data_IF_526864107858
#
_entry.id   IF_526864107858
#
_cell.length_a   1.000
_cell.length_b   1.000
_cell.length_c   1.000
_cell.angle_alpha   90.00
_cell.angle_beta   90.00
_cell.angle_gamma   90.00
#
_symmetry.space_group_name_H-M   'P 1'
#
loop_
_entity.id
_entity.type
_entity.pdbx_description
1 polymer ?
#
# COMPACT_ATOMS: atom_id res chain seq x y z
N UNK A 1 27.53 -8.49 -68.50
CA UNK A 1 27.86 -8.71 -66.91
C UNK A 1 27.25 -9.80 -66.68
N UNK A 2 27.15 -10.80 -66.29
CA UNK A 2 26.55 -11.56 -65.85
C UNK A 2 26.95 -11.93 -64.20
N UNK A 3 25.95 -11.48 -63.26
CA UNK A 3 26.16 -11.51 -61.66
C UNK A 3 25.67 -12.65 -61.42
N UNK A 4 27.06 -13.20 -61.24
CA UNK A 4 26.70 -14.58 -60.54
C UNK A 4 25.89 -14.55 -59.05
N UNK A 5 25.10 -14.89 -58.94
CA UNK A 5 23.71 -14.97 -57.39
C UNK A 5 24.42 -16.19 -56.63
N UNK A 6 25.18 -16.06 -55.78
CA UNK A 6 26.00 -17.05 -54.53
C UNK A 6 25.18 -17.73 -54.00
N UNK A 7 23.89 -18.86 -54.16
CA UNK A 7 23.49 -19.41 -53.41
C UNK A 7 24.23 -20.03 -52.01
N UNK A 8 23.84 -19.07 -50.84
CA UNK A 8 24.64 -19.75 -49.67
C UNK A 8 23.85 -20.88 -49.35
N UNK A 9 24.04 -22.33 -49.24
CA UNK A 9 23.37 -23.24 -48.45
C UNK A 9 23.19 -23.01 -47.42
N UNK A 10 22.35 -23.04 -46.86
CA UNK A 10 21.96 -22.64 -45.21
C UNK A 10 22.27 -24.17 -44.68
N UNK A 11 22.86 -24.55 -44.54
CA UNK A 11 23.17 -26.14 -43.49
C UNK A 11 22.26 -26.03 -42.50
N UNK A 12 20.79 -26.47 -42.78
CA UNK A 12 20.35 -26.77 -41.94
C UNK A 12 20.57 -28.59 -40.98
N UNK A 13 22.04 -28.13 -40.63
CA UNK A 13 22.87 -29.40 -39.68
C UNK A 13 21.97 -29.82 -38.69
N UNK A 14 21.38 -30.89 -38.57
CA UNK A 14 20.82 -31.71 -37.34
C UNK A 14 19.90 -31.31 -36.09
N UNK A 15 19.08 -30.27 -36.99
CA UNK A 15 17.68 -30.17 -35.93
C UNK A 15 16.53 -30.95 -35.11
N UNK A 16 17.62 -31.49 -34.30
CA UNK A 16 16.57 -32.22 -33.62
C UNK A 16 15.44 -31.64 -32.65
N UNK A 17 13.98 -32.00 -33.78
CA UNK A 17 13.12 -31.16 -33.57
C UNK A 17 12.29 -32.16 -31.99
N UNK A 18 11.63 -31.54 -30.89
CA UNK A 18 11.15 -32.10 -29.99
C UNK A 18 10.13 -32.48 -30.46
N UNK A 19 9.85 -33.87 -29.40
CA UNK A 19 8.76 -34.78 -29.62
C UNK A 19 7.10 -34.54 -29.38
N UNK A 20 6.35 -34.95 -29.59
CA UNK A 20 5.00 -34.35 -29.55
C UNK A 20 4.96 -34.88 -27.93
N UNK A 21 5.49 -36.28 -27.62
CA UNK A 21 5.30 -36.48 -26.15
C UNK A 21 5.78 -35.73 -25.21
N UNK A 22 7.32 -35.51 -25.78
CA UNK A 22 8.16 -34.73 -24.37
C UNK A 22 7.11 -32.88 -24.25
N UNK A 23 6.54 -32.71 -25.14
CA UNK A 23 5.48 -31.66 -24.80
C UNK A 23 4.45 -31.78 -24.12
N UNK A 24 3.64 -32.97 -24.05
CA UNK A 24 2.30 -33.09 -23.73
C UNK A 24 2.83 -33.27 -22.12
N UNK A 25 4.32 -34.32 -22.19
CA UNK A 25 4.54 -34.43 -20.70
C UNK A 25 4.51 -33.27 -19.93
N UNK A 26 5.43 -32.04 -20.33
CA UNK A 26 5.76 -30.72 -19.71
C UNK A 26 4.71 -29.93 -19.69
N UNK A 27 3.70 -29.99 -20.74
CA UNK A 27 2.06 -29.05 -20.52
C UNK A 27 1.70 -30.07 -18.97
N UNK A 28 1.36 -31.18 -19.00
CA UNK A 28 0.86 -31.92 -18.35
C UNK A 28 1.55 -32.18 -16.52
N UNK A 29 2.65 -32.08 -16.67
CA UNK A 29 3.02 -31.25 -15.17
C UNK A 29 2.97 -29.52 -14.83
N UNK A 30 3.39 -28.87 -15.88
CA UNK A 30 3.08 -27.34 -15.39
C UNK A 30 1.33 -27.39 -15.44
N UNK A 31 0.61 -28.39 -15.72
CA UNK A 31 -0.56 -28.24 -15.23
C UNK A 31 -1.48 -28.35 -14.18
N UNK A 32 -0.73 -29.86 -13.29
CA UNK A 32 -0.75 -30.06 -12.42
C UNK A 32 -0.30 -28.81 -11.17
N UNK A 33 1.26 -28.57 -11.20
CA UNK A 33 1.54 -27.46 -10.47
C UNK A 33 0.97 -26.41 -10.42
N UNK A 34 0.59 -25.68 -11.73
CA UNK A 34 -0.33 -24.51 -11.77
C UNK A 34 -1.67 -24.65 -10.66
N UNK A 35 -2.25 -25.81 -10.93
CA UNK A 35 -3.36 -26.09 -9.95
C UNK A 35 -3.49 -25.75 -8.38
N UNK A 36 -1.97 -26.22 -7.98
CA UNK A 36 -1.98 -26.23 -6.60
C UNK A 36 -1.58 -24.70 -6.01
N UNK A 37 -0.38 -24.27 -7.47
CA UNK A 37 0.03 -22.89 -7.04
C UNK A 37 -0.75 -21.34 -7.04
N UNK A 38 -1.87 -21.73 -7.81
CA UNK A 38 -2.68 -20.41 -8.03
C UNK A 38 -3.48 -20.02 -6.66
N UNK A 39 -4.40 -21.07 -6.45
CA UNK A 39 -4.83 -20.40 -5.59
C UNK A 39 -3.98 -20.22 -4.39
N UNK A 40 -3.08 -20.52 -3.79
CA UNK A 40 -2.01 -20.70 -2.66
C UNK A 40 -1.55 -19.17 -2.95
N UNK A 41 -0.97 -18.92 -4.17
CA UNK A 41 -1.25 -17.14 -4.71
C UNK A 41 -1.81 -16.14 -4.09
N UNK A 42 -2.78 -16.38 -4.39
CA UNK A 42 -3.91 -15.57 -4.34
C UNK A 42 -4.04 -15.21 -2.64
N UNK A 43 -4.57 -16.60 -1.75
CA UNK A 43 -4.24 -15.93 -0.54
C UNK A 43 -2.90 -15.49 -0.19
N UNK A 44 -1.38 -15.59 -0.54
CA UNK A 44 -0.32 -15.08 0.04
C UNK A 44 -0.67 -13.78 -0.21
N UNK A 45 -0.88 -13.25 -1.39
CA UNK A 45 -1.39 -11.56 -2.13
C UNK A 45 -2.08 -10.98 -0.90
N UNK A 46 -2.98 -11.29 -0.36
CA UNK A 46 -4.29 -11.29 -0.07
C UNK A 46 -4.18 -11.06 1.75
N UNK A 47 -2.92 -11.85 2.41
CA UNK A 47 -2.46 -11.21 3.60
C UNK A 47 -0.96 -10.68 3.35
N UNK A 48 -0.53 -10.30 2.62
CA UNK A 48 0.84 -9.32 2.29
C UNK A 48 0.11 -8.02 2.15
N UNK A 49 -1.32 -7.44 1.36
CA UNK A 49 -2.29 -6.78 1.69
C UNK A 49 -2.45 -6.38 3.00
N UNK A 50 -2.89 -7.03 3.40
CA UNK A 50 -3.74 -7.07 4.75
C UNK A 50 -2.64 -6.38 5.80
N UNK A 51 -1.02 -7.34 5.48
CA UNK A 51 0.11 -7.13 6.62
C UNK A 51 0.39 -5.48 6.22
N UNK A 52 0.45 -4.84 4.87
CA UNK A 52 0.83 -3.92 4.44
C UNK A 52 0.39 -2.88 5.13
N UNK A 53 -1.75 -3.03 5.06
CA UNK A 53 -2.35 -2.14 5.80
C UNK A 53 -1.98 -1.69 7.45
N UNK A 54 -1.71 -2.99 7.79
CA UNK A 54 -1.48 -2.69 9.13
C UNK A 54 0.03 -1.98 9.65
N UNK A 55 1.08 -2.14 8.65
CA UNK A 55 2.55 -1.80 8.76
C UNK A 55 2.36 -0.17 8.60
N UNK A 56 1.60 0.21 7.43
CA UNK A 56 0.92 1.96 7.08
C UNK A 56 0.32 2.30 8.14
N UNK A 57 -0.76 1.75 8.67
CA UNK A 57 -1.39 2.14 10.00
C UNK A 57 -1.25 3.13 10.89
N UNK A 58 -0.01 1.78 11.40
CA UNK A 58 1.21 2.09 12.26
C UNK A 58 2.11 3.52 12.43
N UNK A 59 2.19 3.16 11.04
CA UNK A 59 3.72 4.46 10.74
C UNK A 59 2.47 5.66 11.08
N UNK A 60 1.21 5.71 10.15
CA UNK A 60 0.62 6.87 10.34
C UNK A 60 0.19 7.11 11.99
N UNK A 61 -0.10 5.92 12.39
CA UNK A 61 -0.19 6.66 13.86
C UNK A 61 0.74 7.03 14.59
N UNK A 62 1.53 7.05 14.55
CA UNK A 62 3.06 7.39 15.32
C UNK A 62 3.57 8.55 14.32
N UNK A 63 3.62 8.98 13.28
CA UNK A 63 3.56 10.46 12.71
C UNK A 63 2.28 11.44 13.39
N UNK A 64 1.16 10.71 13.34
CA UNK A 64 0.21 11.32 14.18
C UNK A 64 0.51 11.79 15.77
N UNK A 65 0.96 10.95 16.47
CA UNK A 65 1.24 10.91 17.90
C UNK A 65 2.40 12.30 17.97
N UNK A 66 3.89 12.08 17.08
CA UNK A 66 4.70 13.20 16.83
C UNK A 66 4.37 14.26 16.48
N UNK A 67 2.95 15.00 15.84
CA UNK A 67 2.86 15.69 15.54
C UNK A 67 1.67 16.34 16.80
N UNK A 68 1.16 15.57 17.56
CA UNK A 68 0.52 15.87 18.47
C UNK A 68 1.63 16.53 20.00
N UNK A 69 2.47 15.64 19.77
CA UNK A 69 3.85 15.95 21.17
C UNK A 69 4.37 17.23 20.76
N UNK A 70 4.75 17.43 19.29
CA UNK A 70 4.64 18.86 18.86
C UNK A 70 4.00 19.82 19.11
N UNK A 71 2.41 19.95 18.41
CA UNK A 71 1.61 20.65 18.66
C UNK A 71 0.71 21.01 19.90
N UNK A 72 0.61 19.94 20.74
CA UNK A 72 0.22 19.47 21.50
C UNK A 72 -1.62 19.62 21.18
N UNK A 73 -2.10 18.90 20.17
CA UNK A 73 -3.01 19.27 19.79
C UNK A 73 -2.91 17.91 18.37
N UNK A 74 -3.91 17.40 18.00
CA UNK A 74 -4.16 16.46 16.94
C UNK A 74 -4.48 17.56 15.62
N UNK A 75 -3.71 16.33 14.69
CA UNK A 75 -4.58 17.19 13.40
C UNK A 75 -5.46 17.19 13.12
N UNK A 76 -5.65 18.57 12.47
CA UNK A 76 -7.48 18.51 11.76
C UNK A 76 -7.17 17.89 9.96
N UNK A 77 -8.46 17.22 9.76
CA UNK A 77 -8.20 16.81 8.85
C UNK A 77 -8.44 17.74 7.56
N UNK A 78 -9.03 18.97 7.92
CA UNK A 78 -9.48 19.95 7.41
C UNK A 78 -8.64 21.22 6.91
N UNK A 79 -7.41 21.14 7.80
CA UNK A 79 -6.42 21.72 7.73
C UNK A 79 -5.28 21.61 6.57
N UNK A 80 -4.39 22.56 6.01
CA UNK A 80 -3.16 21.77 5.52
C UNK A 80 -2.60 23.16 5.94
N UNK A 81 -2.91 23.92 6.99
CA UNK A 81 -1.90 25.38 7.00
C UNK A 81 -0.90 24.59 8.54
N UNK A 82 0.19 25.87 8.06
CA UNK A 82 1.80 25.13 8.46
C UNK A 82 1.50 25.88 10.14
N UNK A 83 0.40 26.25 10.65
CA UNK A 83 0.81 26.07 12.02
C UNK A 83 -0.37 25.24 12.79
N UNK A 84 -0.04 24.85 13.77
CA UNK A 84 -0.39 23.99 14.91
C UNK A 84 -1.63 24.42 15.42
N UNK A 85 -2.72 23.70 15.17
CA UNK A 85 -3.98 23.86 15.86
C UNK A 85 -4.14 24.28 17.22
N UNK A 86 -4.87 24.78 17.55
CA UNK A 86 -5.35 25.25 19.07
C UNK A 86 -5.64 24.31 20.00
N UNK A 87 -6.70 23.24 19.45
CA UNK A 87 -7.48 22.52 20.30
C UNK A 87 -7.56 21.19 19.26
N UNK A 88 -8.29 20.13 19.95
CA UNK A 88 -8.66 19.11 19.58
C UNK A 88 -9.86 19.19 19.04
N UNK A 89 -10.23 18.74 17.73
CA UNK A 89 -11.81 18.60 17.34
C UNK A 89 -11.97 17.32 16.78
N UNK A 90 -13.49 16.98 17.43
CA UNK A 90 -13.69 15.24 16.84
C UNK A 90 -14.00 15.32 15.48
N UNK A 91 -13.51 13.90 14.84
CA UNK A 91 -13.43 13.84 13.75
C UNK A 91 -13.62 12.65 13.44
N UNK A 92 -14.72 12.28 12.84
CA UNK A 92 -15.12 10.88 12.48
C UNK A 92 -14.98 10.77 10.41
N UNK A 93 -14.23 9.43 10.81
CA UNK A 93 -14.08 8.51 9.15
C UNK A 93 -13.58 9.59 8.44
N UNK A 94 -12.48 10.91 8.66
CA UNK A 94 -11.94 11.44 7.55
C UNK A 94 -10.49 10.27 6.92
N UNK A 95 -10.56 11.27 5.91
CA UNK A 95 -8.95 11.25 5.27
C UNK A 95 -7.86 11.49 6.01
N UNK A 96 -6.52 11.48 5.74
CA UNK A 96 -5.69 11.70 6.62
C UNK A 96 -5.38 13.56 6.29
N UNK A 97 -4.75 14.16 7.25
CA UNK A 97 -4.51 15.43 7.20
C UNK A 97 -3.28 15.86 6.67
N UNK A 98 -3.56 16.46 5.59
CA UNK A 98 -2.42 17.22 4.66
C UNK A 98 -1.24 17.87 5.69
N UNK A 99 -1.51 18.38 6.60
CA UNK A 99 -0.79 18.94 8.05
C UNK A 99 -0.05 18.18 8.33
N UNK A 100 0.26 16.96 8.25
CA UNK A 100 1.14 16.11 8.43
C UNK A 100 2.51 15.84 7.46
N UNK A 101 2.31 16.88 6.19
CA UNK A 101 3.28 16.36 5.03
C UNK A 101 4.04 17.86 5.32
N UNK A 102 3.58 19.06 5.91
CA UNK A 102 4.29 19.90 5.81
C UNK A 102 5.23 20.37 7.36
N UNK A 103 5.65 21.11 7.20
CA UNK A 103 5.88 21.72 8.92
C UNK A 103 5.40 22.73 9.35
N UNK A 104 5.32 21.93 10.91
CA UNK A 104 4.18 22.63 11.56
C UNK A 104 5.09 24.15 12.72
N UNK A 105 4.83 25.08 13.04
CA UNK A 105 4.78 25.72 14.14
C UNK A 105 3.72 26.20 14.94
N UNK A 106 4.94 25.75 16.32
CA UNK A 106 3.85 25.57 17.20
C UNK A 106 3.66 26.82 17.88
N UNK A 107 2.56 26.89 19.03
CA UNK A 107 2.71 28.35 20.03
C UNK A 107 4.08 28.62 20.51
N UNK A 108 4.89 28.36 21.07
CA UNK A 108 6.29 28.87 20.97
C UNK A 108 7.12 28.75 20.12
N UNK A 109 6.50 29.10 19.24
CA UNK A 109 7.66 29.54 17.31
C UNK A 109 8.40 28.99 17.32
N UNK A 110 8.37 27.38 17.44
CA UNK A 110 9.28 26.23 17.14
C UNK A 110 8.79 25.82 15.70
N UNK A 111 9.82 25.38 15.06
CA UNK A 111 9.77 24.43 13.42
C UNK A 111 9.46 23.35 13.39
N UNK A 112 8.70 22.52 13.34
CA UNK A 112 8.81 20.88 13.75
C UNK A 112 7.86 20.41 12.51
N UNK A 113 8.42 18.52 12.33
CA UNK A 113 7.76 18.00 10.28
C UNK A 113 8.78 18.35 9.57
N UNK A 114 8.53 18.22 8.05
CA UNK A 114 7.55 16.78 8.58
C UNK A 114 7.31 15.86 9.19
N UNK A 115 5.71 15.84 9.26
CA UNK A 115 6.06 14.62 10.50
C UNK A 115 5.22 13.11 8.98
N UNK A 116 5.19 13.11 8.03
CA UNK A 116 5.22 12.06 7.00
C UNK A 116 5.93 12.72 6.31
N UNK A 117 6.75 11.85 5.28
CA UNK A 117 7.67 12.38 4.02
C UNK A 117 6.19 12.02 2.56
N UNK A 118 5.09 11.33 2.53
CA UNK A 118 4.51 11.21 1.74
C UNK A 118 3.43 10.40 2.14
N UNK A 119 2.08 10.94 2.16
CA UNK A 119 0.91 9.76 2.79
C UNK A 119 1.17 8.63 1.75
N UNK A 120 0.54 7.65 2.74
CA UNK A 120 0.62 6.18 2.49
C UNK A 120 -0.65 5.80 1.46
N UNK A 121 -0.52 5.27 0.69
CA UNK A 121 -1.62 4.68 -0.15
C UNK A 121 -2.25 3.34 0.07
N UNK A 122 -3.05 3.06 -0.20
CA UNK A 122 -3.48 1.61 0.11
C UNK A 122 -2.85 0.43 -0.62
N UNK A 123 -2.72 -1.03 -0.30
CA UNK A 123 -2.45 -1.66 -1.14
C UNK A 123 -3.19 -1.54 -2.54
N UNK A 124 -2.40 -2.30 -3.59
CA UNK A 124 -3.06 -2.68 -4.89
C UNK A 124 -4.13 -3.82 -4.86
N UNK A 125 -5.28 -3.86 -5.06
CA UNK A 125 -6.30 -4.69 -5.21
C UNK A 125 -6.96 -4.52 -3.99
N UNK A 126 -6.79 -3.39 -2.61
CA UNK A 126 -7.33 -3.63 -1.41
C UNK A 126 -9.24 -3.65 -1.86
N UNK A 127 -9.86 -4.09 -1.61
CA UNK A 127 -11.44 -3.98 -1.95
C UNK A 127 -12.23 -3.53 -0.58
N UNK A 128 -12.12 -2.64 -0.22
CA UNK A 128 -12.79 -1.34 0.84
C UNK A 128 -13.44 -0.72 0.91
N UNK A 129 -14.01 0.47 1.85
CA UNK A 129 -14.65 1.17 1.80
C UNK A 129 -13.32 2.64 1.83
N UNK A 130 -13.40 2.81 0.60
CA UNK A 130 -12.53 4.40 0.06
C UNK A 130 -11.14 4.10 0.06
N UNK A 131 -10.53 5.34 -0.72
CA UNK A 131 -9.41 5.24 -1.88
C UNK A 131 -8.06 5.59 -0.64
N UNK A 132 -8.38 5.50 0.49
CA UNK A 132 -7.30 6.26 1.33
C UNK A 132 -7.57 5.75 2.81
N UNK A 133 -6.75 5.66 3.66
CA UNK A 133 -6.30 5.33 5.12
C UNK A 133 -7.49 6.40 5.84
N UNK A 134 -8.47 6.14 6.54
CA UNK A 134 -9.52 6.84 7.29
C UNK A 134 -8.61 6.96 8.99
N UNK A 135 -9.09 8.38 9.40
CA UNK A 135 -8.14 9.26 10.43
C UNK A 135 -9.74 9.11 11.76
N UNK A 136 -9.89 8.68 12.53
CA UNK A 136 -11.06 9.04 13.73
C UNK A 136 -10.39 9.62 14.74
N UNK A 137 -10.78 11.11 15.32
CA UNK A 137 -9.84 11.40 16.52
C UNK A 137 -11.19 12.11 17.57
N UNK A 138 -10.99 12.36 19.03
CA UNK A 138 -11.94 12.18 19.83
C UNK A 138 -11.60 13.94 20.15
N UNK A 139 -12.46 14.71 20.39
CA UNK A 139 -11.93 16.10 21.40
C UNK A 139 -10.98 15.60 22.05
N UNK A 140 -11.11 14.63 22.93
CA UNK A 140 -10.13 14.24 24.19
C UNK A 140 -8.74 13.93 23.92
N UNK A 141 -8.29 14.24 22.75
CA UNK A 141 -6.78 13.85 22.50
C UNK A 141 -6.77 12.38 22.05
N UNK A 142 -7.93 11.46 21.76
CA UNK A 142 -7.44 10.18 21.43
C UNK A 142 -8.16 9.68 19.69
N UNK A 143 -7.45 9.00 19.18
CA UNK A 143 -7.07 9.18 17.43
C UNK A 143 -6.77 7.72 17.49
N UNK A 144 -7.68 7.15 15.77
CA UNK A 144 -7.37 5.87 15.47
C UNK A 144 -7.21 6.23 13.77
N UNK A 145 -6.29 5.44 13.26
CA UNK A 145 -6.34 5.14 12.10
C UNK A 145 -7.09 3.57 11.89
N UNK A 146 -7.36 3.92 10.68
CA UNK A 146 -8.34 2.59 10.12
C UNK A 146 -8.37 2.81 8.75
N UNK A 147 -8.13 1.59 7.68
CA UNK A 147 -8.68 1.02 6.68
C UNK A 147 -9.21 -0.20 6.94
N UNK A 148 -10.56 -0.56 6.21
CA UNK A 148 -11.29 -2.03 5.75
C UNK A 148 -11.37 -2.09 4.95
N UNK A 149 -11.52 -3.64 4.63
CA UNK A 149 -11.37 -3.97 3.04
C UNK A 149 -10.82 -5.48 3.45
N UNK A 150 -10.64 -5.95 2.13
CA UNK A 150 -10.72 -7.96 1.90
C UNK A 150 -11.14 -8.36 3.27
N UNK A 151 -12.86 -7.90 3.22
CA UNK A 151 -13.35 -8.86 4.38
C UNK A 151 -13.04 -8.45 6.38
N UNK A 152 -11.92 -7.34 5.87
CA UNK A 152 -11.14 -7.38 7.06
C UNK A 152 -10.63 -5.66 7.64
N UNK A 153 -10.34 -5.31 8.83
CA UNK A 153 -9.71 -4.28 8.73
C UNK A 153 -8.43 -3.77 9.25
N UNK A 154 -7.58 -3.03 8.92
CA UNK A 154 -6.19 -3.01 9.32
C UNK A 154 -6.33 -0.95 10.28
N UNK A 155 -6.10 -1.62 11.62
CA UNK A 155 -6.05 -0.27 12.85
C UNK A 155 -5.28 -0.12 13.64
N UNK A 156 -5.28 1.21 13.67
CA UNK A 156 -3.69 1.13 14.54
C UNK A 156 -3.53 0.71 15.78
N UNK A 157 -5.15 0.61 16.58
CA UNK A 157 -4.84 0.09 17.71
C UNK A 157 -4.98 -1.41 18.36
N UNK A 158 -4.89 -2.25 17.06
CA UNK A 158 -4.78 -3.11 17.26
C UNK A 158 -6.35 -3.98 16.85
N UNK A 159 -7.51 -3.67 16.70
CA UNK A 159 -9.06 -4.00 16.56
C UNK A 159 -9.64 -4.71 15.33
N UNK A 160 -9.93 -5.46 14.99
CA UNK A 160 -10.84 -6.05 13.96
C UNK A 160 -11.69 -5.17 13.13
N UNK A 161 -12.34 -4.33 13.30
CA UNK A 161 -13.09 -3.33 13.60
C UNK A 161 -12.38 -1.66 12.86
N UNK A 162 -13.18 -1.08 11.78
CA UNK A 162 -13.37 0.16 12.00
C UNK A 162 -14.55 1.02 12.51
N UNK A 163 -14.40 1.81 13.16
CA UNK A 163 -15.62 2.55 13.52
C UNK A 163 -16.53 3.21 12.58
#
# INVERSE_FOLDING_TARGET
MIRFWNKRHLNFGNQRGFTLIELMIVVAIIGILAAIAIPLYANVQARARIAKAQADTRAIASAVSIFAAHCGALPDPASSAATCPTSNAAQADKPLSPSLLVQQTNAQNQVGGPFLNAMPTLPAGWTGNGTSYRYDAGATGTFQMCASGDSTAANSNGGATCP
#
